data_IF_036671927369
#
_entry.id   IF_036671927369
#
_cell.length_a   1.000
_cell.length_b   1.000
_cell.length_c   1.000
_cell.angle_alpha   90.00
_cell.angle_beta   90.00
_cell.angle_gamma   90.00
#
_symmetry.space_group_name_H-M   'P 1'
#
loop_
_entity.id
_entity.type
_entity.pdbx_description
1 polymer ?
#
# COMPACT_ATOMS: atom_id res chain seq x y z
N UNK A 1 6.58 5.38 8.49
CA UNK A 1 6.29 4.31 8.18
C UNK A 1 6.26 4.81 6.69
N UNK A 2 6.57 3.33 5.30
CA UNK A 2 6.68 3.94 4.10
C UNK A 2 8.35 4.05 3.85
N UNK A 3 9.23 3.20 4.93
CA UNK A 3 10.72 2.86 4.45
C UNK A 3 10.75 1.67 3.06
N UNK A 4 11.97 1.88 2.87
CA UNK A 4 12.32 0.83 1.76
C UNK A 4 12.10 -0.77 2.50
N UNK A 5 12.49 -0.75 3.48
CA UNK A 5 12.43 -2.33 4.16
C UNK A 5 11.36 -2.85 4.80
N UNK A 6 10.48 -1.77 4.48
CA UNK A 6 9.21 -2.36 4.99
C UNK A 6 8.52 -3.35 3.62
N UNK A 7 8.83 -4.23 3.69
CA UNK A 7 8.73 -5.49 2.32
C UNK A 7 6.89 -6.00 2.29
N UNK A 8 6.55 -6.00 3.79
CA UNK A 8 5.23 -6.85 3.63
C UNK A 8 5.97 -7.93 5.21
N UNK A 9 4.58 -8.25 5.35
CA UNK A 9 4.82 -9.97 6.02
C UNK A 9 5.05 -11.49 5.17
N UNK A 10 5.59 -12.60 6.07
CA UNK A 10 6.10 -13.35 5.97
C UNK A 10 5.80 -14.18 4.62
N UNK A 11 4.17 -13.99 4.08
CA UNK A 11 3.47 -14.75 3.31
C UNK A 11 3.05 -13.51 1.48
N UNK A 12 3.85 -12.33 1.81
CA UNK A 12 3.73 -11.45 0.85
C UNK A 12 4.55 -10.63 1.05
N UNK A 13 5.99 -11.19 1.04
CA UNK A 13 7.38 -10.43 1.64
C UNK A 13 7.67 -9.89 0.33
N UNK A 14 8.03 -9.14 -0.08
CA UNK A 14 8.44 -8.38 -1.60
C UNK A 14 7.16 -7.90 -2.60
N UNK A 15 5.78 -7.56 -1.75
CA UNK A 15 4.57 -7.51 -2.38
C UNK A 15 4.08 -6.11 -1.53
N UNK A 16 4.69 -5.76 -0.86
CA UNK A 16 4.78 -4.30 -0.24
C UNK A 16 5.98 -3.50 -0.98
N UNK A 17 6.01 -2.91 -1.64
CA UNK A 17 7.08 -1.81 -2.18
C UNK A 17 7.01 -0.42 -1.70
N UNK A 18 7.65 0.27 -1.47
CA UNK A 18 7.92 1.84 -1.09
C UNK A 18 8.58 2.18 -1.30
N UNK A 19 8.11 3.68 -2.18
CA UNK A 19 8.81 4.81 -3.72
C UNK A 19 9.19 5.65 -2.68
N UNK A 20 10.21 5.84 -1.74
CA UNK A 20 10.27 7.26 -1.01
C UNK A 20 10.88 8.25 -2.05
N UNK A 21 10.00 8.77 -2.54
CA UNK A 21 10.30 10.40 -3.44
C UNK A 21 10.80 11.25 -2.60
N UNK A 22 12.03 11.83 -2.98
CA UNK A 22 12.65 13.00 -2.17
C UNK A 22 11.37 14.64 -2.49
N UNK A 23 11.23 15.35 -1.74
CA UNK A 23 10.35 16.97 -1.65
C UNK A 23 11.07 17.45 -3.07
N UNK A 24 9.89 17.77 -4.25
CA UNK A 24 10.91 19.08 -5.21
C UNK A 24 10.85 17.75 -6.59
N UNK A 25 10.15 16.64 -6.16
CA UNK A 25 10.07 15.58 -7.52
C UNK A 25 9.21 16.36 -8.09
N UNK A 26 9.13 16.13 -9.51
CA UNK A 26 7.93 16.75 -10.21
C UNK A 26 7.97 15.37 -11.56
N UNK A 27 7.18 15.80 -12.50
CA UNK A 27 6.42 14.62 -13.62
C UNK A 27 7.67 13.97 -14.11
N UNK A 28 8.33 14.82 -14.64
CA UNK A 28 9.98 13.66 -14.83
C UNK A 28 10.32 12.59 -13.64
N UNK A 29 10.31 12.80 -12.64
CA UNK A 29 10.35 11.66 -11.56
C UNK A 29 9.57 10.76 -11.24
N UNK A 30 8.28 11.36 -11.22
CA UNK A 30 6.84 10.05 -11.37
C UNK A 30 6.81 9.46 -12.23
N UNK A 31 7.21 9.86 -13.30
CA UNK A 31 6.94 9.00 -14.94
C UNK A 31 8.11 7.66 -14.86
N UNK A 32 9.14 8.43 -14.49
CA UNK A 32 10.80 7.40 -14.74
C UNK A 32 10.44 6.17 -13.32
N UNK A 33 9.58 6.38 -12.64
CA UNK A 33 9.66 5.53 -11.32
C UNK A 33 8.20 4.47 -12.35
N UNK A 34 7.31 5.18 -12.74
CA UNK A 34 6.44 4.55 -13.00
C UNK A 34 6.65 3.48 -14.27
N UNK A 35 7.43 3.97 -14.89
CA UNK A 35 8.09 3.12 -16.46
C UNK A 35 9.10 2.32 -15.91
N UNK A 36 10.00 2.51 -14.97
CA UNK A 36 11.23 1.48 -14.74
C UNK A 36 10.91 0.62 -13.23
N UNK A 37 9.90 1.44 -12.89
CA UNK A 37 9.42 0.18 -11.63
C UNK A 37 8.25 -0.36 -11.65
N UNK A 38 7.12 0.69 -11.73
CA UNK A 38 5.61 0.25 -11.46
C UNK A 38 5.36 -0.47 -12.70
N UNK A 39 5.17 -0.62 -13.72
CA UNK A 39 4.91 -1.00 -14.87
C UNK A 39 5.72 -2.24 -15.22
N UNK A 40 6.97 -2.85 -14.98
CA UNK A 40 7.07 -3.61 -15.38
C UNK A 40 7.38 -4.88 -14.01
N UNK A 41 6.68 -4.16 -12.46
CA UNK A 41 6.11 -4.89 -11.72
C UNK A 41 4.90 -5.43 -11.87
N UNK A 42 4.10 -4.63 -12.66
CA UNK A 42 2.67 -4.81 -12.97
C UNK A 42 2.45 -5.82 -13.82
N UNK A 43 3.63 -5.45 -14.70
CA UNK A 43 3.88 -6.75 -16.04
C UNK A 43 3.99 -8.52 -15.51
N UNK A 44 4.82 -8.26 -14.52
CA UNK A 44 5.07 -9.79 -13.91
C UNK A 44 4.34 -10.22 -12.89
N UNK A 45 3.39 -9.64 -12.17
CA UNK A 45 2.12 -9.77 -11.14
C UNK A 45 1.06 -10.09 -11.53
N UNK A 46 1.02 -9.55 -13.05
CA UNK A 46 0.03 -9.84 -13.72
C UNK A 46 -2.03 -9.05 -13.17
N UNK A 47 -2.25 -8.07 -12.29
CA UNK A 47 -3.02 -7.97 -11.84
C UNK A 47 -4.36 -8.29 -12.33
N UNK A 48 -5.63 -8.71 -11.85
CA UNK A 48 -6.93 -8.95 -12.36
C UNK A 48 -7.41 -7.19 -12.08
N UNK A 49 -7.29 -6.13 -11.53
CA UNK A 49 -7.64 -5.13 -11.60
C UNK A 49 -6.62 -4.41 -11.01
N UNK A 50 -6.41 -3.20 -11.36
CA UNK A 50 -5.35 -2.32 -10.42
C UNK A 50 -6.62 -0.78 -10.04
N UNK A 51 -5.80 -0.72 -8.58
CA UNK A 51 -6.96 0.27 -7.90
C UNK A 51 -6.02 1.00 -7.79
N UNK A 52 -6.20 2.59 -8.02
CA UNK A 52 -4.83 4.00 -8.01
C UNK A 52 -5.45 4.81 -6.86
N UNK A 53 -4.79 4.64 -5.39
CA UNK A 53 -5.36 5.81 -4.56
C UNK A 53 -4.91 7.18 -5.01
N UNK A 54 -5.51 7.74 -5.61
CA UNK A 54 -5.47 9.52 -6.39
C UNK A 54 -4.95 10.34 -5.68
N UNK A 55 -4.01 10.33 -4.54
CA UNK A 55 -4.39 11.57 -3.30
C UNK A 55 -3.20 12.82 -4.58
N UNK A 56 -3.75 13.68 -4.17
CA UNK A 56 -3.56 14.95 -5.18
C UNK A 56 -3.14 15.58 -3.95
N UNK A 57 -2.29 15.57 -2.58
CA UNK A 57 -1.54 16.33 -2.18
C UNK A 57 -0.10 16.68 -2.56
N UNK A 58 0.38 15.87 -3.95
CA UNK A 58 1.70 16.11 -4.27
C UNK A 58 1.56 17.29 -5.75
N UNK A 59 0.58 17.80 -5.71
CA UNK A 59 0.41 19.25 -6.43
C UNK A 59 1.81 20.43 -5.92
N UNK A 60 1.80 20.57 -7.14
CA UNK A 60 2.90 21.81 -6.54
C UNK A 60 2.23 23.14 -6.14
N UNK A 61 1.14 23.20 -5.94
CA UNK A 61 0.52 24.45 -4.81
C UNK A 61 -0.04 23.44 -3.93
N UNK A 62 -0.17 22.96 -3.49
CA UNK A 62 -0.18 21.79 -2.44
C UNK A 62 0.36 22.23 -0.64
N UNK A 63 -0.35 22.90 0.08
CA UNK A 63 0.25 23.53 1.00
C UNK A 63 1.02 22.52 1.78
N UNK A 64 0.70 21.26 2.16
CA UNK A 64 1.36 20.45 2.39
C UNK A 64 2.55 19.85 2.56
N UNK A 65 2.52 19.24 1.13
CA UNK A 65 3.26 18.74 0.24
C UNK A 65 4.76 19.61 0.03
N UNK A 66 5.67 18.92 -0.47
CA UNK A 66 6.93 19.89 -0.96
C UNK A 66 7.26 19.45 -2.55
N UNK A 67 6.17 19.29 -3.20
CA UNK A 67 6.21 18.40 -4.37
C UNK A 67 5.90 19.64 -5.60
N UNK A 68 6.78 18.82 -7.24
CA UNK A 68 6.42 20.00 -7.83
C UNK A 68 5.47 18.93 -9.10
N UNK A 69 4.41 18.23 -8.61
CA UNK A 69 3.34 17.44 -9.72
C UNK A 69 2.63 18.23 -10.18
N UNK A 70 2.27 18.22 -11.14
CA UNK A 70 1.04 18.83 -12.40
C UNK A 70 -0.27 18.08 -12.52
N UNK A 71 -1.27 18.79 -13.16
CA UNK A 71 -2.54 18.28 -13.61
C UNK A 71 -2.13 17.36 -14.41
N UNK A 72 -1.13 18.13 -15.75
CA UNK A 72 -0.58 17.14 -17.16
C UNK A 72 0.04 15.72 -16.46
N UNK A 73 0.81 15.81 -15.26
CA UNK A 73 1.53 14.61 -15.23
C UNK A 73 0.57 13.67 -14.10
N UNK A 74 -0.41 13.69 -13.93
CA UNK A 74 -1.01 13.36 -13.54
C UNK A 74 -1.93 12.26 -14.62
N UNK A 75 -2.65 13.11 -15.48
CA UNK A 75 -3.30 12.32 -16.91
C UNK A 75 -2.11 11.79 -17.34
N UNK A 76 -1.06 11.62 -17.77
CA UNK A 76 -0.17 10.74 -17.97
C UNK A 76 0.34 9.49 -17.35
N UNK A 77 0.57 10.11 -15.66
CA UNK A 77 0.60 8.60 -15.14
C UNK A 77 -0.99 8.00 -15.33
N UNK A 78 -2.39 8.43 -14.81
CA UNK A 78 -3.41 7.48 -15.05
C UNK A 78 -3.54 7.05 -16.74
N UNK A 79 -2.76 7.40 -17.75
CA UNK A 79 -3.16 7.25 -19.07
C UNK A 79 -2.13 6.03 -19.15
N UNK A 80 -0.67 6.42 -18.62
CA UNK A 80 0.20 4.82 -18.55
C UNK A 80 -0.31 3.49 -17.75
N UNK A 81 -0.54 4.36 -16.28
CA UNK A 81 -1.22 3.24 -15.52
C UNK A 81 -1.78 2.65 -16.03
N UNK A 82 -3.08 3.17 -16.64
CA UNK A 82 -4.20 2.78 -17.05
C UNK A 82 -5.26 1.92 -15.92
N UNK A 83 -5.43 2.70 -14.85
CA UNK A 83 -5.79 1.89 -13.79
C UNK A 83 -7.86 1.47 -14.35
N UNK A 84 -8.45 0.44 -13.30
CA UNK A 84 -9.94 0.71 -13.36
C UNK A 84 -10.47 1.06 -12.59
N UNK A 85 -10.26 1.40 -11.85
CA UNK A 85 -10.67 2.42 -10.53
C UNK A 85 -9.75 3.81 -9.89
N UNK A 86 -10.06 5.05 -9.89
CA UNK A 86 -9.09 5.84 -9.26
C UNK A 86 -10.24 6.10 -8.27
N UNK A 87 -9.49 6.10 -6.48
CA UNK A 87 -9.96 6.92 -5.65
C UNK A 87 -9.19 8.30 -5.15
N UNK A 88 -10.20 8.89 -4.93
CA UNK A 88 -9.59 10.43 -3.82
C UNK A 88 -9.39 10.39 -2.92
N UNK A 89 -8.21 10.92 -2.70
CA UNK A 89 -7.81 10.50 -0.94
C UNK A 89 -7.78 12.29 -0.97
N UNK A 90 -6.57 12.36 -0.20
CA UNK A 90 -5.64 13.90 0.49
C UNK A 90 -5.71 15.20 -0.97
N UNK A 91 -5.41 16.17 -0.62
CA UNK A 91 -5.54 17.53 -1.64
C UNK A 91 -6.14 18.59 -0.92
N UNK A 92 -5.45 19.31 -0.82
CA UNK A 92 -5.85 20.34 -0.11
C UNK A 92 -5.64 21.84 -0.78
N UNK A 93 -5.17 21.78 -1.68
CA UNK A 93 -4.88 23.20 -3.08
C UNK A 93 -6.47 22.93 -3.42
N UNK A 94 -7.65 23.69 -2.94
CA UNK A 94 -8.85 23.67 -3.48
C UNK A 94 -9.17 23.94 -5.21
N UNK A 95 -8.59 25.37 -5.25
CA UNK A 95 -8.70 25.92 -6.74
C UNK A 95 -7.76 25.89 -7.58
N UNK A 96 -6.62 25.80 -7.17
CA UNK A 96 -4.99 25.49 -7.41
C UNK A 96 -4.70 24.29 -8.24
N UNK A 97 -5.32 23.12 -7.68
CA UNK A 97 -5.24 21.60 -7.82
C UNK A 97 -6.89 21.07 -8.44
N UNK A 98 -7.05 20.77 -7.86
CA UNK A 98 -8.18 19.89 -7.55
C UNK A 98 -8.74 19.45 -9.06
N UNK A 99 -9.42 21.14 -9.86
CA UNK A 99 -10.26 20.96 -10.83
C UNK A 99 -9.61 20.75 -11.66
N UNK A 100 -8.64 20.52 -11.87
CA UNK A 100 -7.11 20.40 -12.76
C UNK A 100 -6.78 18.78 -13.28
N UNK A 101 -6.74 18.36 -11.74
CA UNK A 101 -6.22 17.25 -11.54
C UNK A 101 -7.35 16.52 -11.75
N UNK A 102 -8.48 16.48 -11.21
CA UNK A 102 -9.63 15.29 -11.46
C UNK A 102 -10.29 15.44 -12.98
N UNK A 103 -10.07 16.93 -13.63
CA UNK A 103 -10.51 16.60 -15.18
C UNK A 103 -9.13 16.04 -15.84
N UNK A 104 -7.71 16.21 -15.72
CA UNK A 104 -6.95 15.33 -16.11
C UNK A 104 -6.98 13.57 -16.27
N UNK A 105 -7.09 13.26 -14.57
CA UNK A 105 -7.78 12.02 -14.63
C UNK A 105 -8.46 11.41 -15.23
N UNK A 106 -10.13 12.20 -14.93
CA UNK A 106 -11.14 11.38 -15.85
C UNK A 106 -11.07 11.76 -17.13
N UNK A 107 -10.61 12.31 -17.53
CA UNK A 107 -9.84 12.32 -19.42
C UNK A 107 -8.96 11.72 -20.03
N UNK A 108 -8.04 11.01 -18.88
CA UNK A 108 -7.06 10.07 -19.38
C UNK A 108 -7.63 8.41 -19.45
N UNK A 109 -8.58 8.23 -18.23
CA UNK A 109 -9.48 7.09 -17.97
C UNK A 109 -10.45 7.69 -18.49
N UNK A 110 -10.84 7.96 -19.82
CA UNK A 110 -11.96 8.13 -20.66
C UNK A 110 -11.06 7.87 -22.30
N UNK A 111 -9.86 7.91 -22.32
CA UNK A 111 -9.23 7.93 -23.37
C UNK A 111 -9.22 9.09 -24.22
N UNK A 112 -9.97 10.36 -23.43
CA UNK A 112 -9.60 11.57 -24.10
C UNK A 112 -8.86 12.27 -23.80
N UNK A 113 -8.51 13.01 -24.91
CA UNK A 113 -7.49 14.13 -24.75
C UNK A 113 -7.52 15.18 -23.67
N UNK A 114 -6.49 15.10 -23.33
CA UNK A 114 -6.44 15.78 -21.66
C UNK A 114 -5.14 17.17 -22.37
N UNK A 115 -4.62 17.29 -23.23
CA UNK A 115 -3.46 17.75 -23.96
C UNK A 115 -3.67 19.48 -23.50
N UNK A 116 -5.06 19.92 -23.29
CA UNK A 116 -5.39 21.17 -22.81
C UNK A 116 -5.26 21.60 -21.70
N UNK A 117 -5.26 20.58 -20.75
CA UNK A 117 -5.73 21.05 -19.03
C UNK A 117 -4.64 21.36 -18.83
N UNK A 118 -4.03 22.34 -18.71
CA UNK A 118 -3.11 23.52 -17.89
C UNK A 118 -3.83 23.70 -16.99
N UNK A 119 -2.85 24.00 -15.58
CA UNK A 119 -3.16 25.14 -14.93
C UNK A 119 -2.81 26.10 -14.91
N UNK A 120 -3.82 27.49 -14.10
CA UNK A 120 -3.40 28.98 -15.20
C UNK A 120 -1.82 29.47 -14.49
N UNK A 121 -1.58 29.15 -13.25
CA UNK A 121 -0.46 29.64 -13.48
C UNK A 121 0.65 28.85 -12.88
N UNK A 122 0.77 27.41 -14.49
CA UNK A 122 1.81 26.59 -14.46
C UNK A 122 3.08 27.26 -15.20
N UNK A 123 4.40 27.44 -14.75
CA UNK A 123 5.78 27.47 -15.06
C UNK A 123 6.38 26.32 -14.97
N UNK A 124 6.96 26.08 -16.65
CA UNK A 124 7.99 25.26 -16.30
C UNK A 124 9.62 25.21 -15.67
N UNK A 125 9.90 26.80 -15.61
CA UNK A 125 11.19 26.70 -15.55
C UNK A 125 11.04 26.74 -14.29
N UNK A 126 9.59 27.48 -13.07
CA UNK A 126 9.79 27.37 -11.64
C UNK A 126 9.84 25.78 -11.41
N UNK A 127 8.96 24.94 -11.79
CA UNK A 127 8.47 23.32 -11.74
C UNK A 127 9.71 22.69 -12.09
N UNK A 128 10.77 23.25 -12.74
CA UNK A 128 12.01 22.11 -13.26
C UNK A 128 12.43 21.45 -11.99
N UNK A 129 12.42 19.68 -12.15
CA UNK A 129 13.26 18.77 -11.43
C UNK A 129 14.72 19.47 -11.37
N UNK A 130 15.26 19.46 -10.00
CA UNK A 130 16.77 19.53 -10.10
C UNK A 130 17.17 18.03 -10.43
N UNK A 131 18.71 18.05 -11.22
CA UNK A 131 19.38 16.79 -11.49
C UNK A 131 19.25 15.85 -10.61
N UNK A 132 20.12 16.45 -9.45
CA UNK A 132 20.53 15.54 -8.32
C UNK A 132 19.19 14.77 -7.96
N UNK A 133 18.02 15.16 -8.12
CA UNK A 133 16.66 14.58 -7.68
C UNK A 133 16.43 13.04 -8.92
N UNK A 134 16.54 13.80 -10.51
CA UNK A 134 16.34 13.02 -11.02
C UNK A 134 17.57 11.52 -10.83
N UNK A 135 18.41 11.82 -10.48
CA UNK A 135 19.81 10.79 -10.51
C UNK A 135 19.34 9.96 -9.08
N UNK A 136 19.15 11.02 -7.88
CA UNK A 136 18.48 10.12 -6.42
C UNK A 136 17.32 9.11 -7.22
N UNK A 137 16.74 8.90 -8.14
CA UNK A 137 15.09 8.55 -7.91
C UNK A 137 15.73 7.63 -8.99
N UNK A 138 16.32 7.70 -9.54
CA UNK A 138 17.26 6.25 -10.80
C UNK A 138 17.91 5.29 -9.51
N UNK A 139 18.73 5.97 -8.60
CA UNK A 139 19.17 4.92 -7.84
C UNK A 139 18.42 3.83 -6.87
N UNK A 140 17.37 4.71 -6.74
CA UNK A 140 16.33 4.25 -5.33
C UNK A 140 15.21 3.46 -6.94
N UNK A 141 14.81 3.53 -7.73
CA UNK A 141 14.30 3.07 -8.40
C UNK A 141 15.21 1.79 -9.02
N UNK A 142 16.22 1.75 -9.03
CA UNK A 142 17.23 0.27 -9.22
C UNK A 142 17.23 -0.88 -8.20
N UNK A 143 17.55 -0.39 -7.18
CA UNK A 143 17.11 -1.10 -5.69
C UNK A 143 16.13 -1.31 -5.66
N UNK A 144 14.93 -0.71 -5.92
CA UNK A 144 13.41 -1.23 -5.51
C UNK A 144 13.05 -2.30 -6.45
N UNK A 145 13.42 -2.47 -7.87
CA UNK A 145 13.40 -3.36 -8.49
C UNK A 145 14.18 -4.35 -8.66
N UNK A 146 15.64 -4.51 -8.17
CA UNK A 146 16.08 -5.58 -7.66
C UNK A 146 15.86 -6.04 -6.21
N UNK A 147 15.17 -5.80 -5.68
CA UNK A 147 14.33 -6.12 -4.45
C UNK A 147 13.20 -6.82 -5.01
N UNK A 148 12.23 -6.40 -6.01
CA UNK A 148 11.21 -7.12 -6.54
C UNK A 148 11.30 -8.32 -7.19
N UNK A 149 12.65 -8.38 -7.65
CA UNK A 149 13.68 -9.52 -8.82
C UNK A 149 14.11 -10.77 -7.41
N UNK A 150 14.39 -9.84 -6.65
CA UNK A 150 15.66 -10.82 -5.34
C UNK A 150 14.27 -11.42 -4.58
N UNK A 151 12.59 -10.91 -4.71
CA UNK A 151 12.15 -11.14 -3.17
C UNK A 151 11.86 -12.58 -2.43
N UNK A 152 11.61 -13.26 -3.55
CA UNK A 152 11.76 -14.96 -2.72
C UNK A 152 13.28 -15.30 -2.19
N UNK A 153 14.16 -14.78 -2.48
CA UNK A 153 15.53 -15.17 -1.82
C UNK A 153 15.76 -14.17 -0.41
N UNK A 154 14.84 -12.89 -0.32
CA UNK A 154 15.27 -12.35 0.48
C UNK A 154 14.41 -12.83 1.58
N UNK A 155 12.86 -13.12 1.01
CA UNK A 155 12.16 -13.68 2.07
C UNK A 155 12.93 -14.67 3.12
N UNK A 156 13.59 -15.82 2.13
CA UNK A 156 13.76 -17.13 2.92
C UNK A 156 15.12 -16.71 3.78
N UNK A 157 15.87 -15.67 3.69
CA UNK A 157 16.73 -14.77 4.10
C UNK A 157 15.92 -14.54 5.54
N UNK A 158 15.13 -13.60 5.71
CA UNK A 158 14.58 -12.96 6.52
C UNK A 158 13.64 -13.70 7.42
N UNK A 159 13.25 -14.85 7.25
CA UNK A 159 12.24 -15.71 8.00
C UNK A 159 12.63 -17.49 7.79
N UNK A 160 13.85 -17.69 7.72
CA UNK A 160 14.63 -18.85 7.89
C UNK A 160 14.93 -19.34 9.35
N UNK A 161 14.37 -20.57 9.77
CA UNK A 161 14.35 -20.80 10.94
C UNK A 161 12.74 -20.42 11.76
N UNK A 162 12.52 -19.39 11.09
CA UNK A 162 11.28 -19.00 11.93
C UNK A 162 9.60 -20.20 11.81
N UNK A 163 9.30 -20.49 12.68
CA UNK A 163 7.68 -21.29 12.45
C UNK A 163 6.95 -20.20 12.41
N UNK A 164 6.99 -18.86 12.97
CA UNK A 164 5.95 -17.89 13.06
C UNK A 164 6.62 -16.45 13.45
N UNK A 165 5.78 -15.52 12.77
CA UNK A 165 6.24 -14.12 13.25
C UNK A 165 4.89 -13.31 13.75
N UNK A 166 5.96 -12.72 14.98
CA UNK A 166 4.89 -12.04 15.62
C UNK A 166 5.08 -10.17 15.50
N UNK A 167 4.40 -9.04 15.38
CA UNK A 167 4.49 -8.10 15.91
C UNK A 167 3.53 -7.34 16.77
N UNK A 168 3.73 -6.89 16.91
CA UNK A 168 2.89 -5.39 18.13
C UNK A 168 2.84 -4.07 17.92
N UNK A 169 2.12 -3.53 17.49
CA UNK A 169 1.68 -1.93 17.68
C UNK A 169 0.81 -1.39 18.82
N UNK A 170 0.99 0.05 18.90
CA UNK A 170 -0.50 0.30 19.96
C UNK A 170 -0.54 1.56 18.95
N UNK A 171 -1.97 1.59 18.89
CA UNK A 171 -2.65 2.17 17.67
C UNK A 171 -3.39 3.11 18.09
N UNK A 172 -3.63 4.84 17.90
CA UNK A 172 -4.64 5.41 18.13
C UNK A 172 -5.18 5.84 17.84
N UNK A 173 -6.47 5.34 18.03
CA UNK A 173 -7.76 6.29 16.89
C UNK A 173 -8.54 7.70 17.51
N UNK A 174 -7.78 8.38 16.94
CA UNK A 174 -8.18 10.08 17.19
C UNK A 174 -9.93 10.65 17.32
N UNK A 175 -10.51 10.07 16.80
CA UNK A 175 -11.96 10.72 16.63
C UNK A 175 -12.92 9.71 17.56
N UNK A 176 -12.58 8.41 17.93
CA UNK A 176 -13.02 8.03 19.58
C UNK A 176 -12.27 8.60 20.50
N UNK A 177 -11.06 8.76 20.34
CA UNK A 177 -9.35 8.82 21.57
C UNK A 177 -9.54 7.52 22.37
N UNK A 178 -9.95 6.11 20.93
CA UNK A 178 -9.28 5.03 21.55
C UNK A 178 -7.95 4.58 21.42
N UNK A 179 -7.19 3.95 22.38
CA UNK A 179 -6.11 3.83 22.32
C UNK A 179 -6.32 1.75 22.17
N UNK A 180 -5.64 1.32 21.51
CA UNK A 180 -5.28 -0.07 21.23
C UNK A 180 -3.59 -0.73 21.20
N UNK A 181 -3.95 -1.80 22.11
CA UNK A 181 -2.69 -2.63 22.12
C UNK A 181 -2.58 -3.79 20.97
N UNK A 182 -1.60 -3.89 19.90
CA UNK A 182 -2.36 -4.62 19.20
C UNK A 182 -0.92 -5.89 19.26
N UNK A 183 -1.37 -7.04 19.17
CA UNK A 183 -0.32 -8.25 18.86
C UNK A 183 -0.89 -9.29 17.92
N UNK A 184 -0.12 -8.55 16.47
CA UNK A 184 -0.46 -9.88 15.23
C UNK A 184 0.47 -11.07 15.15
N UNK A 185 0.33 -12.47 14.80
CA UNK A 185 0.89 -13.41 14.71
C UNK A 185 0.44 -13.90 13.28
N UNK A 186 1.59 -14.26 12.64
CA UNK A 186 1.80 -14.95 11.18
C UNK A 186 2.18 -15.75 11.40
N UNK A 187 1.98 -17.03 10.87
CA UNK A 187 1.94 -18.42 10.95
C UNK A 187 3.08 -18.76 9.80
N UNK A 188 4.03 -19.42 9.91
CA UNK A 188 4.70 -19.35 8.77
C UNK A 188 4.37 -20.72 7.84
N UNK A 189 3.83 -20.96 7.00
CA UNK A 189 3.77 -22.16 6.11
C UNK A 189 4.39 -22.42 5.04
N UNK A 190 4.92 -23.59 4.66
CA UNK A 190 5.02 -23.85 3.62
C UNK A 190 3.96 -24.56 2.16
N UNK A 191 3.27 -24.61 2.47
CA UNK A 191 2.11 -24.84 1.33
C UNK A 191 0.93 -23.64 1.73
N UNK A 192 1.18 -22.58 2.17
CA UNK A 192 -0.20 -21.38 1.74
C UNK A 192 0.15 -20.35 2.50
N UNK A 193 -0.18 -19.20 2.57
CA UNK A 193 -0.22 -18.00 3.12
C UNK A 193 -0.13 -18.43 4.54
N UNK A 194 -0.65 -18.80 5.32
CA UNK A 194 -0.37 -18.80 6.68
C UNK A 194 -1.44 -18.32 7.54
N UNK A 195 -1.89 -19.20 8.86
CA UNK A 195 -2.50 -18.15 9.47
C UNK A 195 -2.43 -16.73 9.90
N UNK A 196 -3.25 -16.20 9.64
CA UNK A 196 -2.95 -14.64 10.17
C UNK A 196 -3.67 -14.66 11.98
N UNK A 197 -3.36 -14.46 13.21
CA UNK A 197 -3.63 -13.90 14.65
C UNK A 197 -3.45 -12.78 15.09
N UNK A 198 -5.00 -12.21 15.47
CA UNK A 198 -4.60 -10.54 16.08
C UNK A 198 -5.55 -10.85 17.35
N UNK A 199 -4.38 -10.24 18.59
CA UNK A 199 -4.78 -10.33 19.47
C UNK A 199 -4.70 -8.77 19.93
N UNK A 200 -6.15 -8.26 20.22
CA UNK A 200 -6.36 -6.47 20.35
C UNK A 200 -6.55 -6.21 21.80
N UNK A 201 -6.60 -5.24 22.78
CA UNK A 201 -6.71 -4.95 23.80
C UNK A 201 -6.99 -3.22 23.84
N UNK A 202 -8.16 -2.84 24.25
CA UNK A 202 -7.91 -1.25 24.12
C UNK A 202 -8.29 -0.73 25.45
N UNK A 203 -7.95 0.45 25.45
CA UNK A 203 -7.94 1.22 26.73
C UNK A 203 -8.63 1.22 27.91
N UNK A 204 -10.53 0.75 27.00
CA UNK A 204 -11.63 0.49 27.61
C UNK A 204 -11.83 -0.56 28.09
N UNK A 205 -10.78 -1.56 28.15
CA UNK A 205 -10.83 -3.06 29.13
C UNK A 205 -11.36 -4.10 27.94
N UNK A 206 -11.32 -3.72 26.11
CA UNK A 206 -12.21 -4.59 25.74
C UNK A 206 -11.21 -5.24 25.07
N UNK A 207 -11.18 -7.43 25.26
CA UNK A 207 -10.01 -7.96 24.25
C UNK A 207 -11.14 -8.60 23.55
N UNK A 208 -10.18 -8.78 21.99
CA UNK A 208 -10.51 -9.26 21.09
C UNK A 208 -9.39 -10.35 20.84
N UNK A 209 -10.08 -11.53 19.86
CA UNK A 209 -8.98 -12.43 19.57
C UNK A 209 -9.49 -12.56 18.07
N UNK A 210 -9.35 -12.14 17.06
CA UNK A 210 -9.55 -12.40 15.51
C UNK A 210 -8.33 -13.64 15.31
N UNK A 211 -8.81 -14.31 14.24
CA UNK A 211 -8.51 -15.26 13.22
C UNK A 211 -9.05 -14.97 12.46
N UNK A 212 -7.88 -15.26 10.99
CA UNK A 212 -7.91 -15.20 9.93
C UNK A 212 -7.44 -16.50 8.80
N UNK A 213 -8.37 -17.22 8.60
CA UNK A 213 -7.73 -18.37 7.10
C UNK A 213 -7.68 -17.86 6.14
N UNK A 214 -6.77 -17.82 5.27
CA UNK A 214 -6.37 -16.72 3.79
C UNK A 214 -7.00 -17.77 3.16
N UNK A 215 -7.34 -17.25 1.88
CA UNK A 215 -7.87 -17.82 0.80
C UNK A 215 -7.12 -18.93 0.05
N UNK A 216 -5.69 -19.02 0.37
CA UNK A 216 -4.99 -19.93 -0.08
C UNK A 216 -4.54 -21.06 1.27
N UNK A 217 -5.81 -21.07 1.88
CA UNK A 217 -5.04 -22.01 3.37
C UNK A 217 -4.87 -23.50 2.83
N UNK A 218 -4.05 -24.19 3.47
CA UNK A 218 -4.05 -25.86 3.28
C UNK A 218 -4.57 -26.11 4.75
N UNK A 219 -5.58 -27.67 4.52
CA UNK A 219 -5.96 -28.13 5.43
C UNK A 219 -5.91 -27.38 6.61
N UNK A 220 -3.93 -28.43 7.08
CA UNK A 220 -3.81 -28.08 8.20
C UNK A 220 -3.75 -26.17 9.05
N UNK A 221 -3.92 -25.66 8.12
CA UNK A 221 -3.91 -24.13 8.33
C UNK A 221 -5.38 -23.74 9.00
N UNK A 222 -6.29 -24.15 7.96
CA UNK A 222 -7.82 -24.17 8.64
C UNK A 222 -8.29 -25.10 9.62
N UNK A 223 -7.61 -26.98 9.63
CA UNK A 223 -7.74 -27.08 11.21
C UNK A 223 -7.25 -26.32 12.39
N UNK A 224 -5.95 -25.64 12.30
CA UNK A 224 -5.91 -24.89 13.38
C UNK A 224 -6.18 -23.54 13.86
N UNK A 225 -7.13 -22.83 12.40
CA UNK A 225 -7.80 -21.76 12.24
C UNK A 225 -9.00 -22.23 13.54
N UNK A 226 -9.78 -23.54 13.47
CA UNK A 226 -11.18 -23.74 13.79
C UNK A 226 -10.76 -24.25 15.70
N UNK A 227 -9.17 -24.85 15.47
CA UNK A 227 -8.52 -25.29 16.87
C UNK A 227 -8.37 -24.03 17.48
N UNK A 228 -8.31 -22.94 17.07
CA UNK A 228 -7.77 -21.67 17.87
C UNK A 228 -9.23 -21.02 18.77
N UNK A 229 -10.31 -20.85 17.31
CA UNK A 229 -11.63 -20.73 17.48
C UNK A 229 -12.32 -20.67 18.46
N UNK A 230 -11.82 -22.79 18.71
CA UNK A 230 -13.29 -23.52 19.32
C UNK A 230 -12.08 -23.04 20.83
N UNK A 231 -10.91 -23.24 21.31
CA UNK A 231 -10.20 -22.63 22.51
C UNK A 231 -8.99 -22.12 22.32
N UNK A 232 -9.81 -20.59 22.41
CA UNK A 232 -9.04 -19.76 22.78
C UNK A 232 -8.29 -19.65 24.04
N UNK A 233 -6.97 -19.40 23.82
CA UNK A 233 -6.01 -19.41 24.68
C UNK A 233 -5.92 -17.84 25.75
N UNK A 234 -6.27 -17.28 26.74
CA UNK A 234 -6.82 -16.16 26.93
C UNK A 234 -8.06 -15.76 27.89
N UNK A 235 -8.31 -14.37 28.38
CA UNK A 235 -9.83 -13.83 28.54
C UNK A 235 -9.96 -13.00 27.72
N UNK A 236 -10.78 -13.38 26.85
CA UNK A 236 -11.24 -11.95 25.50
C UNK A 236 -12.67 -12.40 25.53
N UNK A 237 -13.30 -10.75 25.25
CA UNK A 237 -14.23 -10.24 25.55
C UNK A 237 -15.11 -10.97 23.89
N UNK A 238 -14.66 -10.94 22.82
CA UNK A 238 -14.96 -11.52 21.53
C UNK A 238 -13.95 -12.07 21.14
N UNK A 239 -14.20 -13.00 20.41
CA UNK A 239 -13.41 -14.20 19.53
C UNK A 239 -13.43 -14.36 18.08
N UNK A 240 -13.16 -14.03 16.91
CA UNK A 240 -13.68 -13.66 15.51
C UNK A 240 -12.58 -14.84 14.81
N UNK A 241 -13.64 -15.72 14.03
CA UNK A 241 -12.61 -16.13 13.10
C UNK A 241 -13.41 -16.41 11.71
N UNK A 242 -12.52 -15.88 10.51
CA UNK A 242 -12.71 -15.83 9.19
C UNK A 242 -12.25 -16.58 8.49
N UNK A 243 -12.92 -17.38 7.67
CA UNK A 243 -12.49 -18.68 7.11
C UNK A 243 -12.59 -18.29 5.86
N UNK A 244 -12.01 -17.39 4.60
CA UNK A 244 -11.81 -17.18 3.34
C UNK A 244 -12.08 -18.69 2.16
N UNK A 245 -11.61 -19.95 2.70
CA UNK A 245 -11.73 -20.31 2.04
C UNK A 245 -13.15 -21.05 1.83
N UNK A 246 -13.67 -20.80 2.87
CA UNK A 246 -15.16 -21.23 2.78
C UNK A 246 -16.03 -20.28 2.95
N UNK A 247 -15.73 -19.29 2.59
CA UNK A 247 -16.27 -17.64 2.65
C UNK A 247 -17.25 -18.38 4.18
N UNK A 248 -16.70 -18.48 4.98
CA UNK A 248 -17.30 -18.47 6.50
C UNK A 248 -16.84 -17.39 7.60
N UNK A 249 -17.77 -16.85 8.30
CA UNK A 249 -17.50 -15.78 9.56
C UNK A 249 -18.35 -16.27 10.81
N UNK A 250 -17.90 -16.68 12.20
CA UNK A 250 -18.03 -17.05 13.36
C UNK A 250 -17.61 -16.01 14.66
N UNK A 251 -18.26 -15.58 15.36
CA UNK A 251 -17.80 -15.01 16.40
C UNK A 251 -18.72 -15.34 17.88
N UNK A 252 -18.32 -14.95 19.06
CA UNK A 252 -18.75 -15.53 19.85
C UNK A 252 -18.13 -15.23 21.31
#
# INVERSE_FOLDING_TARGET
>A
TGFLDELGGPSAYGYNINIPLPPGTGEEGFLYVLDNVVMPILEEYKPDIIINSAGQDNHYTDPITNMNFTAQGYAKLNDRLNPDIAVLEGGYSIEGALPYVNLGIILAMAGIDYSHVHEPDYDRDRLKQPKDITEYIKQISEIVYSRWKDKEDLRIKEFKGYDQVERTRQIYYDTDRILENQSQNFKICKKCSGLNTIKSQSGEGYRVFAIQIPVDACSKCIDEGYRLYKNPKGNYTHVYLQDRVNDEYHAK
#
